data_IF_200796390679
#
_entry.id   IF_200796390679
#
_cell.length_a   1.000
_cell.length_b   1.000
_cell.length_c   1.000
_cell.angle_alpha   90.00
_cell.angle_beta   90.00
_cell.angle_gamma   90.00
#
_symmetry.space_group_name_H-M   'P 1'
#
loop_
_entity.id
_entity.type
_entity.pdbx_description
1 polymer ?
#
# COMPACT_ATOMS: atom_id res chain seq x y z
N UNK A 1 3.95 13.20 12.25
CA UNK A 1 4.01 13.27 10.65
C UNK A 1 4.07 14.99 10.50
N UNK A 2 5.29 15.41 9.77
CA UNK A 2 4.99 16.80 9.20
C UNK A 2 5.09 16.80 7.97
N UNK A 3 4.30 17.65 6.93
CA UNK A 3 4.13 17.43 5.67
C UNK A 3 4.86 18.59 4.93
N UNK A 4 5.94 17.88 3.66
CA UNK A 4 6.72 18.87 3.15
C UNK A 4 5.95 20.15 2.57
N UNK A 5 6.69 21.45 2.30
CA UNK A 5 6.78 23.05 1.83
C UNK A 5 5.27 22.32 0.46
N UNK A 6 5.54 21.47 -0.11
CA UNK A 6 4.59 21.39 -1.29
C UNK A 6 3.62 20.06 -1.32
N UNK A 7 3.64 19.51 -0.19
CA UNK A 7 2.86 18.35 0.14
C UNK A 7 1.76 18.28 0.38
N UNK A 8 1.03 17.61 -0.07
CA UNK A 8 -0.68 18.17 -0.02
C UNK A 8 -1.14 16.70 0.30
N UNK A 9 -2.18 16.57 0.50
CA UNK A 9 -3.08 15.27 1.36
C UNK A 9 -4.16 15.09 -0.18
N UNK A 10 -3.93 14.04 -0.73
CA UNK A 10 -4.77 13.76 -1.89
C UNK A 10 -5.84 12.64 -1.46
N UNK A 11 -5.57 11.84 -0.44
CA UNK A 11 -6.74 11.16 0.29
C UNK A 11 -5.97 10.59 1.26
N UNK A 12 -7.44 10.24 2.56
CA UNK A 12 -6.69 9.35 3.56
C UNK A 12 -7.93 8.37 3.30
N UNK A 13 -7.51 7.12 4.53
CA UNK A 13 -9.09 6.38 5.04
C UNK A 13 -8.72 5.80 6.25
N UNK A 14 -9.56 5.93 6.78
CA UNK A 14 -9.60 5.42 9.05
C UNK A 14 -10.43 4.25 9.01
N UNK A 15 -9.23 2.72 9.12
CA UNK A 15 -9.92 1.87 9.52
C UNK A 15 -9.26 1.60 10.85
N UNK A 16 -10.17 0.04 11.48
CA UNK A 16 -9.84 0.28 12.73
C UNK A 16 -8.72 -0.73 13.04
N UNK A 17 -7.94 -0.71 12.31
CA UNK A 17 -6.99 -0.87 12.71
C UNK A 17 -5.32 -0.59 12.65
N UNK A 18 -5.68 0.60 11.40
CA UNK A 18 -4.85 1.78 10.75
C UNK A 18 -5.15 2.77 10.20
N UNK A 19 -4.49 3.83 9.67
CA UNK A 19 -4.74 5.30 9.45
C UNK A 19 -4.06 5.26 7.81
N UNK A 20 -4.36 5.56 6.84
CA UNK A 20 -3.91 5.95 5.70
C UNK A 20 -3.83 7.03 5.12
N UNK A 21 -2.76 7.53 4.99
CA UNK A 21 -3.14 9.01 4.02
C UNK A 21 -2.06 9.27 2.83
N UNK A 22 -2.48 9.56 2.04
CA UNK A 22 -1.97 9.61 0.11
C UNK A 22 -1.61 11.09 0.35
N UNK A 23 -0.63 11.36 -0.01
CA UNK A 23 -0.06 13.33 -0.66
C UNK A 23 0.55 12.47 -1.96
N UNK A 24 0.63 13.86 -2.54
CA UNK A 24 1.06 14.10 -4.02
C UNK A 24 2.89 13.44 -4.04
N UNK A 25 3.39 13.01 -2.39
CA UNK A 25 5.03 12.71 -2.45
C UNK A 25 5.31 11.54 -1.78
N UNK A 26 3.89 11.16 -0.87
CA UNK A 26 4.45 9.93 -0.04
C UNK A 26 2.63 9.26 0.36
N UNK A 27 3.03 8.25 0.44
CA UNK A 27 2.05 7.27 1.53
C UNK A 27 2.65 6.82 2.78
N UNK A 28 1.20 7.72 3.73
CA UNK A 28 1.83 7.40 5.21
C UNK A 28 0.69 6.10 5.79
N UNK A 29 1.10 5.34 6.42
CA UNK A 29 0.57 4.67 7.41
C UNK A 29 0.42 4.56 8.53
N UNK A 30 -0.46 4.68 9.67
CA UNK A 30 -0.61 4.71 11.30
C UNK A 30 -0.99 3.15 11.51
N UNK A 31 0.20 2.62 12.45
CA UNK A 31 -0.44 1.25 12.93
C UNK A 31 -1.09 1.73 14.50
N UNK A 32 -2.11 1.40 14.55
CA UNK A 32 -3.17 1.78 15.60
C UNK A 32 -2.39 1.05 16.95
N UNK A 33 -2.35 -0.16 16.58
CA UNK A 33 -1.98 -0.48 18.34
C UNK A 33 -0.06 -0.33 18.71
N UNK A 34 0.18 0.05 18.02
CA UNK A 34 1.53 1.02 18.52
C UNK A 34 2.19 1.97 18.60
N UNK A 35 0.49 2.99 17.73
CA UNK A 35 0.84 4.47 18.03
C UNK A 35 2.43 4.99 16.85
N UNK A 36 2.22 4.05 15.65
CA UNK A 36 3.51 4.64 15.39
C UNK A 36 3.11 4.98 13.31
N UNK A 37 3.74 6.15 13.05
CA UNK A 37 3.49 6.45 11.40
C UNK A 37 4.99 6.09 10.61
N UNK A 38 4.37 5.34 9.64
CA UNK A 38 5.19 4.99 8.55
C UNK A 38 4.98 5.76 7.14
N UNK A 39 5.71 5.92 6.51
CA UNK A 39 6.11 6.30 5.83
C UNK A 39 7.07 6.09 4.39
N UNK A 40 6.19 5.60 3.34
CA UNK A 40 6.82 5.15 1.87
C UNK A 40 6.65 6.67 1.11
N UNK A 41 8.06 6.88 0.31
CA UNK A 41 7.93 7.95 -0.29
C UNK A 41 7.58 7.10 -2.33
N UNK A 42 6.97 7.93 -2.84
CA UNK A 42 6.70 8.26 -4.35
C UNK A 42 7.90 8.50 -5.27
N UNK A 43 8.35 7.50 -6.41
CA UNK A 43 9.15 8.84 -7.55
C UNK A 43 8.39 9.54 -8.09
N UNK A 44 9.78 10.41 -8.77
CA UNK A 44 9.02 11.48 -9.74
C UNK A 44 8.11 11.29 -10.57
N UNK A 45 6.80 11.86 -10.83
CA UNK A 45 6.06 11.71 -11.06
C UNK A 45 5.19 10.21 -11.05
N UNK A 46 5.54 9.44 -9.73
CA UNK A 46 4.37 8.43 -8.78
C UNK A 46 3.15 8.64 -8.67
N UNK A 47 2.35 8.33 -9.23
CA UNK A 47 0.59 8.54 -8.78
C UNK A 47 0.52 7.24 -8.16
N UNK A 48 -0.57 7.51 -7.01
CA UNK A 48 -0.99 6.69 -6.48
C UNK A 48 -2.28 6.77 -7.25
N UNK A 49 -2.92 5.41 -7.73
CA UNK A 49 -4.52 5.58 -8.63
C UNK A 49 -5.52 4.86 -7.76
N UNK A 50 -5.24 4.06 -7.02
CA UNK A 50 -5.56 2.95 -6.19
C UNK A 50 -5.28 2.76 -4.39
N UNK A 51 -6.01 3.50 -3.57
CA UNK A 51 -6.08 3.23 -2.04
C UNK A 51 -7.20 2.10 -1.47
N UNK A 52 -6.52 1.27 -0.97
CA UNK A 52 -7.41 0.25 -0.41
C UNK A 52 -7.07 -0.28 0.67
N UNK A 53 -7.92 -0.29 1.60
CA UNK A 53 -7.77 -1.09 3.14
C UNK A 53 -8.64 -1.97 3.71
N UNK A 54 -8.10 -2.82 4.28
CA UNK A 54 -9.41 -4.03 5.05
C UNK A 54 -8.67 -4.70 6.27
N UNK A 55 -9.26 -4.77 7.43
CA UNK A 55 -8.63 -5.10 8.19
C UNK A 55 -6.99 -4.96 8.77
N UNK A 56 -6.15 -5.75 8.34
CA UNK A 56 -4.72 -5.16 8.63
C UNK A 56 -3.94 -4.80 7.71
N UNK A 57 -4.83 -5.48 6.34
CA UNK A 57 -3.71 -4.86 4.86
C UNK A 57 -4.47 -3.78 4.56
N UNK A 58 -3.30 -2.63 3.85
CA UNK A 58 -3.83 -1.79 2.87
C UNK A 58 -2.68 -1.47 1.64
N UNK A 59 -3.38 -1.45 0.66
CA UNK A 59 -2.31 -1.55 -0.55
C UNK A 59 -2.73 -0.31 -1.26
N UNK A 60 -1.55 0.93 -1.84
CA UNK A 60 -1.52 2.05 -2.52
C UNK A 60 -0.73 1.40 -3.96
N UNK A 61 -2.15 1.28 -4.70
CA UNK A 61 -1.22 1.14 -6.39
C UNK A 61 -0.66 2.23 -7.23
N UNK A 62 0.61 2.06 -7.97
CA UNK A 62 0.52 2.84 -8.87
C UNK A 62 1.26 2.49 -9.62
N UNK A 63 1.43 2.93 -11.33
CA UNK A 63 2.23 2.12 -12.49
C UNK A 63 3.35 1.76 -12.41
N UNK A 64 3.90 2.00 -11.35
CA UNK A 64 5.48 0.95 -11.04
C UNK A 64 5.48 -0.05 -9.73
N UNK A 65 4.42 0.07 -9.10
CA UNK A 65 4.61 -1.01 -7.94
C UNK A 65 3.42 -0.95 -7.12
N UNK A 66 2.83 -2.42 -6.33
CA UNK A 66 2.01 -2.22 -5.16
C UNK A 66 2.95 -1.71 -3.94
N UNK A 67 2.48 -0.95 -3.00
CA UNK A 67 2.88 -0.77 -1.58
C UNK A 67 1.91 -1.43 -0.75
N UNK A 68 2.15 -2.55 -0.19
CA UNK A 68 1.21 -2.77 1.19
C UNK A 68 1.55 -2.31 2.31
N UNK A 69 0.57 -1.93 2.91
CA UNK A 69 1.10 -1.51 4.48
C UNK A 69 0.15 -2.73 5.47
N UNK A 70 1.21 -3.08 6.30
CA UNK A 70 0.97 -3.77 7.62
C UNK A 70 0.60 -2.92 8.71
N UNK A 71 -0.39 -3.84 9.21
CA UNK A 71 -1.41 -2.89 11.10
C UNK A 71 -0.42 -4.40 11.56
N UNK A 72 0.21 -5.54 11.64
CA UNK A 72 0.84 -6.26 12.70
C UNK A 72 1.98 -5.61 12.53
N UNK A 73 3.17 -5.83 11.28
CA UNK A 73 4.65 -5.87 11.46
C UNK A 73 4.89 -4.27 10.96
N UNK A 74 3.78 -3.70 11.11
CA UNK A 74 4.08 -2.32 10.84
C UNK A 74 5.15 -1.61 9.60
N UNK A 75 5.00 -0.54 8.61
CA UNK A 75 5.62 -0.35 7.44
C UNK A 75 5.27 -1.06 6.10
N UNK A 76 5.71 -0.15 5.04
CA UNK A 76 5.02 -0.33 3.82
C UNK A 76 6.38 -1.62 3.37
N UNK A 77 5.49 -2.43 2.64
CA UNK A 77 6.33 -3.46 1.50
C UNK A 77 5.87 -3.34 0.22
N UNK A 78 6.46 -2.91 -0.34
CA UNK A 78 6.22 -3.50 -1.84
C UNK A 78 7.11 -4.23 -3.10
N UNK A 79 6.64 -4.25 -3.94
CA UNK A 79 6.29 -5.41 -5.60
C UNK A 79 6.33 -4.37 -6.76
N UNK A 80 7.78 -4.24 -7.27
CA UNK A 80 7.74 -3.89 -8.52
C UNK A 80 7.13 -4.31 -9.40
N UNK A 81 6.21 -3.51 -10.23
CA UNK A 81 5.69 -4.15 -11.82
C UNK A 81 6.58 -4.09 -12.97
N UNK A 82 6.86 -5.03 -14.02
CA UNK A 82 7.37 -4.91 -14.74
C UNK A 82 6.63 -4.10 -16.27
N UNK A 83 7.22 -3.56 -16.61
CA UNK A 83 6.98 -2.78 -18.35
C UNK A 83 5.67 -3.29 -18.70
N UNK A 84 4.89 -2.43 -18.58
CA UNK A 84 3.19 -2.75 -19.41
C UNK A 84 2.70 -3.73 -18.44
N UNK A 85 3.03 -4.13 -17.08
CA UNK A 85 2.11 -4.80 -15.95
C UNK A 85 1.47 -4.11 -15.59
N UNK A 86 0.07 -4.71 -15.82
CA UNK A 86 -1.70 -3.74 -15.35
C UNK A 86 -2.03 -4.42 -14.56
N UNK A 87 -2.44 -4.12 -13.28
CA UNK A 87 -3.53 -4.20 -12.58
C UNK A 87 -4.58 -4.70 -12.88
N UNK A 88 -5.32 -5.76 -12.75
CA UNK A 88 -6.81 -6.63 -13.28
C UNK A 88 -7.60 -6.22 -12.17
N UNK A 89 -7.36 -6.94 -11.10
CA UNK A 89 -7.86 -7.37 -9.78
C UNK A 89 -7.76 -7.11 -8.61
N UNK A 90 -7.85 -6.47 -7.79
CA UNK A 90 -7.90 -6.53 -6.05
C UNK A 90 -8.74 -7.23 -5.32
N UNK A 91 -8.18 -8.49 -4.97
CA UNK A 91 -9.22 -8.84 -3.53
C UNK A 91 -8.40 -9.16 -2.29
N UNK A 92 -9.69 -8.68 -1.48
CA UNK A 92 -8.88 -8.73 -0.08
C UNK A 92 -9.74 -9.84 0.95
N UNK A 93 -9.07 -10.11 1.76
CA UNK A 93 -9.34 -10.43 3.25
C UNK A 93 -9.08 -9.30 4.52
N UNK A 94 -8.99 -9.52 5.53
CA UNK A 94 -8.84 -8.92 6.49
C UNK A 94 -7.00 -9.10 6.70
N UNK A 95 -6.65 -9.75 5.98
CA UNK A 95 -5.03 -10.23 6.35
C UNK A 95 -4.22 -10.12 5.14
N UNK A 96 -5.08 -10.49 4.04
CA UNK A 96 -4.14 -10.62 3.03
C UNK A 96 -4.83 -9.61 1.79
N UNK A 97 -4.16 -9.32 0.76
CA UNK A 97 -4.32 -9.01 -0.71
C UNK A 97 -3.95 -9.85 -1.76
N UNK A 98 -4.77 -10.27 -2.51
CA UNK A 98 -4.07 -10.62 -3.76
C UNK A 98 -4.68 -9.69 -5.15
N UNK A 99 -3.64 -9.22 -5.76
CA UNK A 99 -3.07 -8.62 -6.75
C UNK A 99 -3.02 -9.50 -8.09
N UNK A 100 -4.09 -9.25 -8.64
CA UNK A 100 -3.80 -10.21 -10.26
C UNK A 100 -3.53 -8.94 -11.40
N UNK A 101 -2.46 -9.13 -11.72
CA UNK A 101 -2.23 -8.43 -12.99
C UNK A 101 -1.90 -8.97 -14.24
N UNK A 102 -1.72 -8.40 -15.44
CA UNK A 102 -1.55 -9.04 -16.85
C UNK A 102 -0.45 -10.15 -17.25
N UNK A 103 0.41 -10.12 -15.88
CA UNK A 103 1.41 -10.78 -15.97
C UNK A 103 1.51 -12.08 -14.81
N UNK A 104 0.89 -11.82 -13.65
CA UNK A 104 1.04 -12.80 -12.85
C UNK A 104 -0.02 -12.22 -11.94
N UNK A 105 0.02 -13.10 -10.59
CA UNK A 105 -0.95 -13.05 -9.12
C UNK A 105 -0.10 -12.90 -8.48
N UNK A 106 0.04 -12.30 -7.22
CA UNK A 106 0.46 -11.29 -6.25
C UNK A 106 -0.46 -11.65 -5.02
N UNK A 107 0.24 -12.13 -3.90
CA UNK A 107 -0.13 -12.44 -2.27
C UNK A 107 0.63 -11.56 -1.68
N UNK A 108 0.10 -10.38 -0.94
CA UNK A 108 0.80 -9.96 0.23
C UNK A 108 0.25 -10.57 1.64
N UNK A 109 0.37 -10.97 2.45
CA UNK A 109 0.08 -11.26 4.00
C UNK A 109 0.69 -10.27 4.94
N UNK A 110 0.23 -9.63 5.58
CA UNK A 110 0.19 -8.62 6.59
C UNK A 110 0.61 -9.03 7.85
N UNK A 111 0.27 -10.43 8.41
CA UNK A 111 1.03 -10.94 9.47
C UNK A 111 2.50 -11.50 9.46
N UNK A 112 3.34 -11.38 8.41
CA UNK A 112 4.40 -11.45 7.84
C UNK A 112 5.19 -10.34 6.75
N UNK A 113 4.40 -9.83 6.53
CA UNK A 113 5.33 -8.68 5.61
C UNK A 113 5.57 -8.57 4.42
N UNK A 114 5.18 -10.04 3.65
CA UNK A 114 6.01 -10.86 2.37
C UNK A 114 5.10 -10.82 1.26
N UNK A 115 5.38 -10.77 0.09
CA UNK A 115 4.56 -10.71 -0.94
C UNK A 115 5.35 -11.93 -1.64
N UNK A 116 4.32 -12.96 -2.09
CA UNK A 116 4.50 -14.03 -2.58
C UNK A 116 3.66 -13.88 -4.27
N UNK A 117 4.53 -14.51 -5.46
CA UNK A 117 4.18 -14.85 -6.56
C UNK A 117 3.24 -16.45 -6.60
N UNK A 118 2.27 -16.05 -7.05
CA UNK A 118 1.45 -17.42 -7.21
C UNK A 118 1.92 -18.04 -8.37
N UNK A 119 2.50 -19.38 -8.65
CA UNK A 119 2.82 -20.10 -9.32
C UNK A 119 1.56 -20.54 -10.19
#
# INVERSE_FOLDING_TARGET
MQLGVEEQVEQHQVLPRMLLVQTNRRVHGFQESRGHWFSEALGPNETVHQLHGRGHVAIAITPERALAFSAFTGGFFSIRFSPNEQVQSIDQTHDVTLVRTTVRQLAFRSQIGLWTEMR
#
